data_IF_943703598110
#
_entry.id   IF_943703598110
#
_cell.length_a   1.000
_cell.length_b   1.000
_cell.length_c   1.000
_cell.angle_alpha   90.00
_cell.angle_beta   90.00
_cell.angle_gamma   90.00
#
_symmetry.space_group_name_H-M   'P 1'
#
loop_
_entity.id
_entity.type
_entity.pdbx_description
1 polymer ?
#
# COMPACT_ATOMS: atom_id res chain seq x y z
N UNK A 1 12.52 -24.06 8.66
CA UNK A 1 11.74 -23.55 9.17
C UNK A 1 11.90 -22.17 9.24
N UNK A 2 12.59 -21.42 9.34
CA UNK A 2 13.11 -20.29 9.27
C UNK A 2 13.76 -19.93 8.35
N UNK A 3 14.13 -20.64 6.87
CA UNK A 3 14.55 -20.22 5.85
C UNK A 3 13.40 -19.34 4.86
N UNK A 4 12.01 -19.84 5.18
CA UNK A 4 11.55 -19.10 4.30
C UNK A 4 11.24 -17.34 5.09
N UNK A 5 11.54 -16.66 5.47
CA UNK A 5 12.61 -15.73 5.94
C UNK A 5 13.71 -15.36 5.72
N UNK A 6 14.40 -15.67 4.63
CA UNK A 6 15.88 -15.60 4.61
C UNK A 6 15.34 -14.48 3.46
N UNK A 7 15.55 -13.16 3.62
CA UNK A 7 15.77 -11.88 2.78
C UNK A 7 15.92 -12.63 1.51
N UNK A 8 16.89 -13.40 0.82
CA UNK A 8 16.80 -13.89 -0.51
C UNK A 8 15.84 -14.85 -0.81
N UNK A 9 14.88 -15.43 -0.14
CA UNK A 9 13.82 -15.54 -0.37
C UNK A 9 12.73 -15.50 -0.55
N UNK A 10 12.34 -14.22 0.33
CA UNK A 10 11.52 -13.36 0.75
C UNK A 10 11.54 -12.05 -0.74
N UNK A 11 13.09 -11.67 -0.82
CA UNK A 11 12.96 -10.42 -2.36
C UNK A 11 13.44 -11.39 -3.61
N UNK A 12 12.98 -12.75 -3.52
CA UNK A 12 13.24 -12.87 -4.99
C UNK A 12 11.97 -13.10 -6.16
N UNK A 13 12.58 -12.69 -7.08
CA UNK A 13 11.62 -12.01 -8.10
C UNK A 13 10.18 -12.57 -8.52
N UNK A 14 9.73 -13.82 -8.20
CA UNK A 14 8.96 -14.55 -8.32
C UNK A 14 7.88 -14.06 -6.71
N UNK A 15 8.16 -14.22 -5.76
CA UNK A 15 7.42 -13.80 -4.13
C UNK A 15 7.42 -11.97 -4.52
N UNK A 16 8.37 -11.33 -5.09
CA UNK A 16 7.85 -10.10 -5.47
C UNK A 16 6.89 -9.74 -6.29
N UNK A 17 6.73 -10.39 -7.61
CA UNK A 17 6.16 -10.01 -8.24
C UNK A 17 4.50 -10.84 -8.02
N UNK A 18 4.56 -11.69 -7.10
CA UNK A 18 3.27 -12.25 -6.11
C UNK A 18 2.88 -11.07 -5.42
N UNK A 19 3.57 -10.75 -4.87
CA UNK A 19 3.25 -9.48 -3.80
C UNK A 19 2.76 -8.05 -4.51
N UNK A 20 3.42 -8.10 -5.62
CA UNK A 20 2.92 -6.37 -6.50
C UNK A 20 1.71 -6.72 -6.84
N UNK A 21 1.03 -8.22 -7.23
CA UNK A 21 -0.44 -8.22 -7.96
C UNK A 21 -1.18 -8.49 -6.60
N UNK A 22 -0.99 -9.27 -5.32
CA UNK A 22 -1.67 -9.28 -4.23
C UNK A 22 -1.66 -8.06 -3.26
N UNK A 23 -0.76 -7.10 -3.53
CA UNK A 23 -0.91 -6.01 -3.32
C UNK A 23 -1.95 -4.55 -3.80
N UNK A 24 -2.18 -5.00 -4.97
CA UNK A 24 -3.05 -4.24 -6.07
C UNK A 24 -4.30 -4.66 -5.45
N UNK A 25 -4.25 -6.18 -5.63
CA UNK A 25 -5.54 -6.52 -4.85
C UNK A 25 -6.06 -6.34 -3.52
N UNK A 26 -5.00 -6.15 -2.44
CA UNK A 26 -5.36 -6.58 -0.99
C UNK A 26 -5.27 -5.19 -0.27
N UNK A 27 -4.76 -3.87 -1.15
CA UNK A 27 -4.79 -2.84 -0.60
C UNK A 27 -6.61 -2.30 -0.72
N UNK A 28 -7.15 -2.60 -2.03
CA UNK A 28 -8.43 -2.03 -2.07
C UNK A 28 -9.58 -3.16 -0.89
N UNK A 29 -9.16 -4.15 -0.84
CA UNK A 29 -10.17 -4.75 -0.31
C UNK A 29 -9.82 -4.81 1.44
N UNK A 30 -8.63 -4.60 1.60
CA UNK A 30 -7.88 -4.20 2.93
C UNK A 30 -8.25 -3.30 3.56
N UNK A 31 -8.19 -1.89 2.85
CA UNK A 31 -8.98 -0.53 3.25
C UNK A 31 -10.13 -1.10 3.63
N UNK A 32 -11.03 -1.48 2.86
CA UNK A 32 -11.97 -1.62 3.00
C UNK A 32 -12.49 -2.32 4.39
N UNK A 33 -12.35 -3.52 4.67
CA UNK A 33 -12.33 -4.51 5.47
C UNK A 33 -11.72 -3.86 6.84
N UNK A 34 -10.49 -3.34 6.85
CA UNK A 34 -10.15 -2.58 8.27
C UNK A 34 -11.26 -1.43 8.10
N UNK A 35 -11.55 -0.43 7.34
CA UNK A 35 -12.06 0.93 7.77
C UNK A 35 -13.37 0.34 8.61
N UNK A 36 -13.72 -0.83 7.76
CA UNK A 36 -15.23 -1.05 8.46
C UNK A 36 -15.29 -1.57 9.94
N UNK A 37 -13.91 -2.43 10.37
CA UNK A 37 -13.52 -3.27 11.15
C UNK A 37 -13.39 -2.07 12.43
N UNK A 38 -12.18 -1.29 12.05
CA UNK A 38 -11.91 0.14 12.93
C UNK A 38 -13.23 0.53 13.38
N UNK A 39 -14.26 0.99 12.20
CA UNK A 39 -15.44 1.90 12.83
C UNK A 39 -16.21 1.00 13.96
N UNK A 40 -16.36 -0.10 13.23
CA UNK A 40 -17.48 -0.82 14.09
C UNK A 40 -16.81 -1.46 15.62
N UNK A 41 -15.35 -1.50 15.93
CA UNK A 41 -14.63 -1.34 17.39
C UNK A 41 -14.32 -0.25 17.94
N UNK A 42 -14.65 1.27 17.47
CA UNK A 42 -14.49 2.14 18.08
C UNK A 42 -16.02 2.94 18.31
N UNK A 43 -17.15 1.84 19.18
CA UNK A 43 -18.09 2.16 19.56
C UNK A 43 -18.01 3.35 20.32
N UNK A 44 -16.90 3.80 20.90
CA UNK A 44 -16.88 5.53 22.11
C UNK A 44 -17.16 6.31 21.12
N UNK A 45 -16.11 5.86 19.81
CA UNK A 45 -15.93 6.85 19.07
C UNK A 45 -17.41 7.23 18.22
N UNK A 46 -18.40 6.77 18.24
CA UNK A 46 -19.47 6.76 17.51
C UNK A 46 -20.43 8.08 17.53
N UNK A 47 -20.21 8.64 18.80
CA UNK A 47 -20.91 9.69 18.86
C UNK A 47 -19.51 11.17 18.12
N UNK A 48 -18.38 10.69 18.77
CA UNK A 48 -17.77 11.65 18.25
C UNK A 48 -17.31 11.59 17.10
N UNK A 49 -17.42 10.93 16.38
CA UNK A 49 -16.87 10.65 14.80
C UNK A 49 -17.97 11.00 13.87
N UNK A 50 -19.88 10.92 14.73
CA UNK A 50 -20.60 11.49 14.41
C UNK A 50 -20.90 13.31 13.99
N UNK A 51 -20.54 14.03 15.46
CA UNK A 51 -20.37 15.15 15.28
C UNK A 51 -19.52 15.71 15.09
N UNK A 52 -18.07 14.89 14.79
CA UNK A 52 -17.10 15.40 14.16
C UNK A 52 -16.89 15.77 12.60
N UNK A 53 -17.77 14.41 12.11
CA UNK A 53 -18.14 14.50 10.68
C UNK A 53 -19.04 15.71 10.48
N UNK A 54 -20.27 15.85 11.43
CA UNK A 54 -21.36 17.08 10.75
C UNK A 54 -20.97 18.30 10.91
N UNK A 55 -19.17 18.76 11.97
CA UNK A 55 -19.07 19.80 12.11
C UNK A 55 -18.21 20.16 10.72
N UNK A 56 -17.25 18.72 10.53
CA UNK A 56 -16.13 19.07 9.41
C UNK A 56 -17.33 19.36 7.91
N UNK A 57 -18.46 18.78 7.79
CA UNK A 57 -19.35 18.23 6.82
C UNK A 57 -20.41 19.61 6.63
N UNK A 58 -20.37 19.93 7.84
CA UNK A 58 -21.25 21.60 7.82
C UNK A 58 -19.81 22.46 7.25
N UNK A 59 -18.95 22.85 8.26
CA UNK A 59 -17.93 23.99 7.58
C UNK A 59 -17.23 23.78 5.95
N UNK A 60 -17.41 22.56 5.65
CA UNK A 60 -16.90 22.27 3.78
C UNK A 60 -17.61 22.77 3.24
N UNK A 61 -17.53 23.95 2.46
CA UNK A 61 -18.27 24.53 1.16
C UNK A 61 -18.14 23.44 0.02
N UNK A 62 -19.07 23.08 -0.43
CA UNK A 62 -18.88 22.15 -1.86
C UNK A 62 -17.93 21.81 -2.75
N UNK A 63 -17.20 23.45 -3.18
CA UNK A 63 -15.76 23.51 -3.32
C UNK A 63 -15.02 23.02 -2.75
N UNK A 64 -14.76 23.02 -1.40
CA UNK A 64 -13.72 22.64 -0.74
C UNK A 64 -13.76 20.95 -0.47
N UNK A 65 -14.83 20.56 -0.51
CA UNK A 65 -14.88 18.97 -0.59
C UNK A 65 -14.63 18.42 -1.58
N UNK A 66 -14.63 18.77 -3.18
CA UNK A 66 -14.11 18.56 -4.53
C UNK A 66 -12.96 18.58 -4.58
N UNK A 67 -12.18 20.21 -3.92
CA UNK A 67 -10.62 19.75 -3.79
C UNK A 67 -10.04 18.69 -3.06
N UNK A 68 -10.42 18.62 -1.73
CA UNK A 68 -10.38 17.14 -1.09
C UNK A 68 -10.67 16.04 -1.57
N UNK A 69 -11.36 15.86 -2.24
CA UNK A 69 -11.46 14.50 -3.23
C UNK A 69 -10.10 14.41 -4.00
N UNK A 70 -10.66 15.60 -4.70
CA UNK A 70 -8.91 15.65 -5.92
C UNK A 70 -7.92 15.34 -5.20
N UNK A 71 -7.24 15.97 -3.81
CA UNK A 71 -6.47 15.45 -3.47
C UNK A 71 -6.20 14.39 -2.96
N UNK A 72 -7.07 13.50 -2.73
CA UNK A 72 -7.17 12.04 -2.04
C UNK A 72 -7.11 10.97 -3.12
N UNK A 73 -7.97 11.78 -4.41
CA UNK A 73 -7.15 10.62 -5.04
C UNK A 73 -5.74 11.14 -5.86
N UNK A 74 -5.32 12.07 -6.03
CA UNK A 74 -3.81 11.95 -6.49
C UNK A 74 -3.25 11.39 -5.45
N UNK A 75 -3.15 11.44 -3.91
CA UNK A 75 -2.63 11.01 -2.82
C UNK A 75 -2.68 9.26 -3.38
N UNK A 76 -3.93 8.66 -3.71
CA UNK A 76 -3.63 7.46 -3.85
C UNK A 76 -2.89 6.72 -5.26
N UNK A 77 -2.86 7.70 -6.32
CA UNK A 77 -2.41 7.17 -7.44
C UNK A 77 -0.36 7.48 -7.15
N UNK A 78 -0.32 8.65 -6.37
CA UNK A 78 1.08 8.57 -6.40
C UNK A 78 1.54 7.45 -5.21
N UNK A 79 0.67 6.80 -4.15
CA UNK A 79 0.62 5.86 -3.54
C UNK A 79 0.68 4.63 -4.51
N UNK A 80 -0.31 4.48 -5.04
CA UNK A 80 0.03 3.20 -6.11
C UNK A 80 1.51 3.13 -7.24
N UNK A 81 1.70 4.60 -7.50
CA UNK A 81 2.93 4.81 -8.32
C UNK A 81 4.22 4.49 -7.57
N UNK A 82 4.53 4.75 -6.68
CA UNK A 82 5.29 4.80 -5.60
C UNK A 82 5.90 3.17 -5.12
N UNK A 83 4.45 2.71 -4.94
CA UNK A 83 4.14 1.19 -4.47
C UNK A 83 4.98 0.01 -5.98
N UNK A 84 4.58 0.55 -6.79
CA UNK A 84 5.27 -0.10 -8.05
C UNK A 84 6.57 0.20 -8.51
N UNK A 85 7.20 1.57 -7.97
CA UNK A 85 8.34 2.00 -8.39
C UNK A 85 9.23 1.42 -7.50
N UNK A 86 8.79 0.98 -6.19
CA UNK A 86 9.48 0.29 -4.79
C UNK A 86 9.66 -1.13 -5.33
N UNK A 87 8.65 -1.68 -5.75
CA UNK A 87 8.79 -3.09 -6.31
C UNK A 87 9.68 -3.54 -7.66
N UNK A 88 9.36 -2.73 -8.60
CA UNK A 88 9.88 -2.69 -9.66
C UNK A 88 11.39 -2.68 -9.14
N UNK A 89 12.30 -1.36 -8.83
CA UNK A 89 13.30 -1.27 -7.83
C UNK A 89 13.80 -2.55 -8.01
N UNK A 90 13.12 -3.45 -6.82
CA UNK A 90 13.73 -4.15 -6.17
C UNK A 90 13.75 -5.48 -6.50
N UNK A 91 13.19 -5.56 -7.77
CA UNK A 91 12.53 -6.79 -8.85
C UNK A 91 14.46 -6.41 -9.66
N UNK A 92 14.70 -5.30 -10.78
CA UNK A 92 16.07 -5.17 -10.97
C UNK A 92 16.97 -5.25 -10.23
N UNK A 93 16.86 -4.52 -9.09
CA UNK A 93 18.23 -4.74 -7.72
C UNK A 93 18.58 -6.40 -8.16
N UNK A 94 17.54 -7.46 -7.72
CA UNK A 94 17.84 -8.33 -7.77
C UNK A 94 18.23 -9.52 -8.39
N UNK A 95 18.11 -8.99 -9.63
CA UNK A 95 18.32 -9.43 -11.43
C UNK A 95 19.65 -9.00 -11.31
N UNK A 96 20.55 -8.08 -11.02
CA UNK A 96 21.56 -7.52 -10.84
C UNK A 96 22.78 -7.89 -10.02
N UNK A 97 21.94 -8.68 -9.00
CA UNK A 97 22.86 -8.97 -8.10
C UNK A 97 23.37 -10.68 -8.43
N UNK A 98 21.97 -11.09 -9.26
CA UNK A 98 21.83 -12.97 -9.23
C UNK A 98 23.09 -12.85 -10.65
N UNK A 99 22.51 -11.73 -11.72
CA UNK A 99 23.85 -11.65 -12.92
C UNK A 99 25.39 -11.54 -12.69
N UNK A 100 25.57 -10.82 -11.25
CA UNK A 100 27.20 -10.49 -10.89
C UNK A 100 27.21 -11.56 -9.85
N UNK A 101 26.54 -12.75 -9.37
CA UNK A 101 27.00 -13.68 -9.15
C UNK A 101 27.49 -14.92 -10.13
N UNK A 102 26.66 -14.95 -10.74
CA UNK A 102 26.82 -15.89 -11.85
C UNK A 102 27.91 -15.23 -12.88
N UNK A 103 28.01 -14.62 -13.09
CA UNK A 103 28.84 -13.73 -13.77
C UNK A 103 30.62 -14.22 -13.15
N UNK A 104 30.68 -14.04 -11.69
CA UNK A 104 31.90 -14.33 -10.68
C UNK A 104 32.11 -16.22 -10.86
N UNK A 105 31.29 -16.95 -10.35
CA UNK A 105 31.03 -17.87 -10.69
C UNK A 105 31.77 -18.65 -11.77
N UNK A 106 31.90 -17.98 -13.26
CA UNK A 106 32.01 -18.31 -14.52
C UNK A 106 33.80 -18.16 -14.27
N UNK A 107 34.20 -17.26 -13.84
CA UNK A 107 36.09 -17.15 -13.34
C UNK A 107 36.76 -18.20 -12.99
#
# INVERSE_FOLDING_TARGET
MMEFLSFERFISIKVLILFYYIGAVIMPVGVFIFGKQLLSRFHFFDTAYQRGKEIVWNALTGRQKIKALIALLTCFIFMELFWRMLFEFLIAYMQIRDAMVHAQLKV
#
